data_IF_487005714136
#
_entry.id   IF_487005714136
#
_cell.length_a   1.000
_cell.length_b   1.000
_cell.length_c   1.000
_cell.angle_alpha   90.00
_cell.angle_beta   90.00
_cell.angle_gamma   90.00
#
_symmetry.space_group_name_H-M   'P 1'
#
loop_
_entity.id
_entity.type
_entity.pdbx_description
1 polymer ?
#
# COMPACT_ATOMS: atom_id res chain seq x y z
N UNK A 1 6.74 -31.66 -49.45
CA UNK A 1 6.99 -30.60 -48.91
C UNK A 1 5.85 -30.12 -47.83
N UNK A 2 5.68 -30.53 -46.76
CA UNK A 2 4.50 -30.43 -45.82
C UNK A 2 4.57 -29.10 -45.38
N UNK A 3 4.10 -27.92 -45.34
CA UNK A 3 3.87 -26.91 -44.85
C UNK A 3 3.15 -26.96 -43.45
N UNK A 4 3.40 -26.94 -42.56
CA UNK A 4 2.76 -26.93 -40.88
C UNK A 4 2.21 -25.56 -40.44
N UNK A 5 0.82 -25.77 -40.61
CA UNK A 5 0.19 -24.17 -40.49
C UNK A 5 0.05 -24.36 -39.16
N UNK A 6 0.66 -23.47 -38.18
CA UNK A 6 0.73 -22.54 -36.91
C UNK A 6 -0.57 -22.23 -36.89
N UNK A 7 -1.19 -22.44 -35.98
CA UNK A 7 -2.82 -21.75 -35.73
C UNK A 7 -2.31 -20.67 -35.05
N UNK A 8 -2.70 -19.53 -35.28
CA UNK A 8 -2.75 -18.10 -35.09
C UNK A 8 -3.39 -17.74 -33.14
N UNK A 9 -2.45 -17.94 -32.55
CA UNK A 9 -2.96 -17.79 -30.88
C UNK A 9 -3.92 -16.69 -31.32
N UNK A 10 -4.79 -16.67 -31.20
CA UNK A 10 -5.74 -15.75 -30.63
C UNK A 10 -5.57 -15.05 -28.86
N UNK A 11 -4.55 -14.45 -28.85
CA UNK A 11 -4.98 -13.76 -27.25
C UNK A 11 -6.07 -12.56 -27.03
N UNK A 12 -6.99 -13.55 -26.55
CA UNK A 12 -7.89 -13.01 -25.73
C UNK A 12 -7.44 -12.10 -24.46
N UNK A 13 -7.18 -10.51 -24.74
CA UNK A 13 -7.02 -10.45 -23.46
C UNK A 13 -7.91 -10.67 -22.43
N UNK A 14 -7.36 -11.73 -21.41
CA UNK A 14 -8.59 -12.08 -20.48
C UNK A 14 -8.80 -10.33 -19.40
N UNK A 15 -10.55 -9.95 -19.24
CA UNK A 15 -11.26 -8.87 -19.17
C UNK A 15 -11.40 -8.89 -17.94
N UNK A 16 -10.39 -9.22 -16.35
CA UNK A 16 -10.06 -8.84 -15.68
C UNK A 16 -9.27 -8.24 -14.92
N UNK A 17 -9.01 -6.97 -14.69
CA UNK A 17 -7.59 -5.94 -14.09
C UNK A 17 -7.57 -6.39 -12.95
N UNK A 18 -7.07 -7.74 -12.58
CA UNK A 18 -6.37 -7.92 -11.11
C UNK A 18 -5.68 -6.54 -11.09
N UNK A 19 -6.13 -5.90 -10.19
CA UNK A 19 -5.24 -4.56 -9.74
C UNK A 19 -3.44 -4.78 -9.82
N UNK A 20 -2.61 -4.37 -10.41
CA UNK A 20 -1.56 -4.67 -10.38
C UNK A 20 -0.53 -4.66 -8.85
N UNK A 21 0.31 -5.15 -8.35
CA UNK A 21 0.35 -5.54 -7.34
C UNK A 21 1.23 -4.04 -6.59
N UNK A 22 1.37 -2.88 -7.57
CA UNK A 22 1.82 -1.70 -7.08
C UNK A 22 1.00 -1.06 -6.74
N UNK A 23 -0.35 -0.77 -7.32
CA UNK A 23 -1.63 -0.75 -6.78
C UNK A 23 -2.36 -0.50 -5.71
N UNK A 24 -2.20 -2.45 -5.53
CA UNK A 24 -2.63 -2.37 -4.25
C UNK A 24 -1.69 -1.99 -2.72
N UNK A 25 -0.44 -1.83 -3.30
CA UNK A 25 0.09 -1.22 -2.36
C UNK A 25 -0.12 0.09 -1.94
N UNK A 26 -0.25 0.63 -2.89
CA UNK A 26 -0.73 2.42 -2.94
C UNK A 26 -1.89 2.47 -2.06
N UNK A 27 -3.06 1.47 -2.80
CA UNK A 27 -4.13 1.69 -1.92
C UNK A 27 -4.24 0.96 -0.61
N UNK A 28 -3.16 0.79 0.14
CA UNK A 28 -3.57 -0.12 1.43
C UNK A 28 -2.26 0.89 1.78
N UNK A 29 -1.45 1.63 1.59
CA UNK A 29 -1.00 2.93 2.18
C UNK A 29 -1.94 4.08 2.17
N UNK A 30 -2.39 4.33 1.58
CA UNK A 30 -3.69 5.63 1.81
C UNK A 30 -4.29 4.95 2.74
N UNK A 31 -5.49 4.33 2.42
CA UNK A 31 -5.97 3.40 3.53
C UNK A 31 -5.48 3.43 5.29
N UNK A 32 -4.18 3.11 5.58
CA UNK A 32 -3.58 3.45 6.30
C UNK A 32 -3.25 4.26 7.10
N UNK A 33 -2.35 5.42 5.76
CA UNK A 33 -2.44 7.45 6.06
C UNK A 33 -4.03 7.56 7.51
N UNK A 34 -4.67 7.37 6.24
CA UNK A 34 -6.19 7.67 6.53
C UNK A 34 -6.74 7.14 8.19
N UNK A 35 -6.39 6.10 8.22
CA UNK A 35 -6.50 5.43 9.49
C UNK A 35 -5.69 5.90 10.63
N UNK A 36 -4.20 6.40 10.31
CA UNK A 36 -3.26 6.88 11.13
C UNK A 36 -3.88 8.46 11.37
N UNK A 37 -4.47 9.18 10.67
CA UNK A 37 -5.16 10.49 10.73
C UNK A 37 -6.39 10.24 11.54
N UNK A 38 -7.03 9.61 11.37
CA UNK A 38 -8.23 9.53 12.31
C UNK A 38 -7.69 8.86 14.05
N UNK A 39 -7.20 8.15 14.18
CA UNK A 39 -6.31 7.37 15.52
C UNK A 39 -5.67 8.81 16.35
N UNK A 40 -4.83 9.38 15.13
CA UNK A 40 -4.05 10.59 15.91
C UNK A 40 -5.22 11.52 16.45
N UNK A 41 -6.14 11.33 15.74
CA UNK A 41 -7.13 13.03 16.05
C UNK A 41 -8.04 12.69 17.54
N UNK A 42 -7.86 11.12 17.77
CA UNK A 42 -8.36 10.84 19.12
C UNK A 42 -7.34 11.66 20.66
N UNK A 43 -7.60 10.92 21.97
CA UNK A 43 -7.29 10.89 22.48
C UNK A 43 -6.01 10.19 23.10
N UNK A 44 -6.24 9.00 21.97
CA UNK A 44 -4.63 8.00 21.86
C UNK A 44 -3.19 8.91 21.67
N UNK A 45 -2.17 8.65 22.13
CA UNK A 45 -0.95 9.02 22.30
C UNK A 45 -0.41 8.19 21.24
N UNK A 46 0.86 8.81 20.38
CA UNK A 46 1.35 8.31 19.40
C UNK A 46 1.99 7.17 19.94
N UNK A 47 2.38 6.89 20.93
CA UNK A 47 2.94 5.71 21.75
C UNK A 47 1.95 4.67 22.51
N UNK A 48 1.18 5.07 23.05
CA UNK A 48 -0.22 4.04 22.79
C UNK A 48 -0.62 3.21 21.16
N UNK A 49 -0.23 4.39 20.69
CA UNK A 49 -0.80 3.28 18.93
C UNK A 49 0.28 2.29 18.84
N UNK A 50 1.76 2.78 18.96
CA UNK A 50 2.79 2.17 18.66
C UNK A 50 2.83 0.98 19.44
N UNK A 51 2.43 0.79 20.59
CA UNK A 51 2.36 -0.30 21.58
C UNK A 51 1.09 -1.27 21.29
N UNK A 52 0.16 -0.85 20.70
CA UNK A 52 -0.95 -1.59 20.53
C UNK A 52 -0.40 -2.22 19.09
N UNK A 53 0.45 -1.56 18.23
CA UNK A 53 0.77 -2.08 17.08
C UNK A 53 1.74 -3.43 17.45
N UNK A 54 2.99 -2.96 18.33
CA UNK A 54 3.78 -4.07 18.83
C UNK A 54 2.74 -5.12 19.58
N UNK A 55 1.91 -4.93 19.94
CA UNK A 55 1.26 -5.95 20.50
C UNK A 55 0.58 -6.76 20.30
N UNK A 56 0.01 -6.24 18.74
CA UNK A 56 -0.45 -7.48 17.52
C UNK A 56 -0.04 -7.90 16.40
N UNK A 57 1.19 -7.38 16.51
CA UNK A 57 2.16 -7.55 14.80
C UNK A 57 3.55 -8.25 15.53
N UNK A 58 3.88 -8.32 16.98
CA UNK A 58 5.25 -8.51 16.91
C UNK A 58 6.41 -7.48 16.44
N UNK A 59 5.51 -6.59 15.71
CA UNK A 59 6.80 -5.83 15.03
C UNK A 59 7.69 -4.90 15.85
N UNK A 60 9.14 -4.79 15.91
CA UNK A 60 9.79 -3.91 17.19
C UNK A 60 9.09 -2.23 16.97
N UNK A 61 8.91 -1.64 17.93
CA UNK A 61 8.23 -0.40 18.31
C UNK A 61 9.32 0.73 17.40
N UNK A 62 10.36 0.75 17.21
CA UNK A 62 11.42 1.01 16.44
C UNK A 62 11.20 1.39 15.18
N UNK A 63 10.51 0.06 14.78
CA UNK A 63 10.52 -0.27 12.86
C UNK A 63 8.78 0.41 12.78
N UNK A 64 8.20 0.39 13.86
CA UNK A 64 6.86 1.29 13.49
C UNK A 64 6.90 2.60 13.90
N UNK A 65 7.74 3.15 14.41
CA UNK A 65 7.72 4.99 14.28
C UNK A 65 8.24 5.38 13.35
N UNK A 66 9.48 4.36 12.77
CA UNK A 66 10.00 4.57 11.68
C UNK A 66 8.97 4.56 10.01
N UNK A 67 7.76 3.85 10.39
CA UNK A 67 7.00 3.67 9.05
C UNK A 67 5.99 4.81 9.35
N UNK A 68 5.14 4.61 10.97
CA UNK A 68 4.37 6.13 10.89
C UNK A 68 4.95 7.75 10.46
N UNK A 69 6.36 7.48 10.90
CA UNK A 69 6.77 9.01 10.62
C UNK A 69 7.02 9.13 9.17
N UNK A 70 7.41 7.94 8.39
CA UNK A 70 7.20 7.86 6.73
C UNK A 70 5.90 8.22 6.42
N UNK A 71 5.15 7.17 6.66
CA UNK A 71 3.65 7.78 6.11
C UNK A 71 3.10 9.34 5.94
N UNK A 72 3.65 9.91 7.25
CA UNK A 72 3.38 11.43 7.28
C UNK A 72 3.88 12.37 6.14
N UNK A 73 5.12 12.12 5.99
CA UNK A 73 5.86 12.23 5.37
C UNK A 73 5.75 12.07 3.91
N UNK A 74 5.06 11.38 3.36
CA UNK A 74 5.22 10.78 2.04
C UNK A 74 3.67 11.25 1.35
N UNK A 75 2.59 12.08 2.12
CA UNK A 75 1.82 12.87 1.73
C UNK A 75 2.60 14.02 1.07
N UNK A 76 3.59 14.74 1.63
CA UNK A 76 4.14 15.54 1.12
C UNK A 76 4.95 15.52 0.23
N UNK A 77 6.12 14.21 0.54
CA UNK A 77 6.83 14.02 -0.68
C UNK A 77 6.86 13.52 -2.10
N UNK A 78 5.40 12.84 -1.90
CA UNK A 78 4.96 12.31 -3.19
C UNK A 78 3.44 12.54 -3.68
N UNK A 79 2.86 12.85 -2.90
CA UNK A 79 1.27 13.59 -3.08
C UNK A 79 1.17 14.74 -3.28
N UNK A 80 2.42 15.74 -2.96
CA UNK A 80 2.26 17.02 -3.94
C UNK A 80 3.35 17.28 -5.38
N UNK A 81 2.12 16.56 -6.06
CA UNK A 81 2.66 16.92 -7.67
C UNK A 81 1.30 17.38 -8.60
N UNK A 82 1.38 18.68 -8.80
CA UNK A 82 0.45 19.25 -10.03
C UNK A 82 -0.54 19.79 -9.21
N UNK A 83 -0.18 20.90 -7.85
CA UNK A 83 -0.68 22.97 -8.16
C UNK A 83 -0.34 23.41 -9.59
#
# INVERSE_FOLDING_TARGET
>A
MNKSVTPAVKIVPENEEEPMPVEIIEQAIVAIAAGMKKLNSTRLTRKAIVTLLHASSGVPKGTIEIVLNNLELMEYTWLKKKG
#
